data_IF_495569958741
#
_entry.id   IF_495569958741
#
_cell.length_a   1.000
_cell.length_b   1.000
_cell.length_c   1.000
_cell.angle_alpha   90.00
_cell.angle_beta   90.00
_cell.angle_gamma   90.00
#
_symmetry.space_group_name_H-M   'P 1'
#
loop_
_entity.id
_entity.type
_entity.pdbx_description
1 polymer ?
#
# COMPACT_ATOMS: atom_id res chain seq x y z
N UNK A 1 -19.74 -1.53 23.34
CA UNK A 1 -20.71 -1.65 22.46
C UNK A 1 -20.24 -0.75 21.35
N UNK A 2 -20.02 -1.73 20.00
CA UNK A 2 -19.82 -0.79 18.68
C UNK A 2 -21.22 -0.07 18.48
N UNK A 3 -21.38 1.37 18.69
CA UNK A 3 -22.73 2.19 18.04
C UNK A 3 -23.26 1.84 16.32
N UNK A 4 -24.30 1.98 16.18
CA UNK A 4 -25.15 1.27 14.99
C UNK A 4 -24.30 2.03 14.29
N UNK A 5 -23.95 3.19 14.49
CA UNK A 5 -23.72 4.48 13.38
C UNK A 5 -22.41 4.08 13.13
N UNK A 6 -21.38 3.86 14.17
CA UNK A 6 -20.20 3.76 13.44
C UNK A 6 -20.02 2.01 12.74
N UNK A 7 -21.17 1.37 12.69
CA UNK A 7 -21.27 -0.34 11.89
C UNK A 7 -21.52 0.47 10.26
N UNK A 8 -22.63 1.39 10.44
CA UNK A 8 -23.23 1.62 9.44
C UNK A 8 -22.29 2.22 8.28
N UNK A 9 -21.36 3.34 9.44
CA UNK A 9 -20.25 4.16 8.57
C UNK A 9 -19.04 2.93 7.94
N UNK A 10 -18.90 1.97 8.80
CA UNK A 10 -17.81 1.08 7.96
C UNK A 10 -18.06 0.35 7.34
N UNK A 11 -19.65 -0.11 7.23
CA UNK A 11 -19.93 -1.08 6.19
C UNK A 11 -19.78 -0.65 4.95
N UNK A 12 -20.31 1.05 5.14
CA UNK A 12 -20.92 1.86 4.10
C UNK A 12 -19.56 2.31 2.80
N UNK A 13 -18.63 2.54 4.10
CA UNK A 13 -17.23 2.59 3.58
C UNK A 13 -16.54 1.63 3.02
N UNK A 14 -16.80 0.43 3.47
CA UNK A 14 -16.38 -0.91 2.96
C UNK A 14 -17.05 -1.14 1.79
N UNK A 15 -18.47 -0.78 1.14
CA UNK A 15 -18.76 -1.04 0.05
C UNK A 15 -18.71 -0.27 -1.10
N UNK A 16 -18.37 0.95 -0.68
CA UNK A 16 -17.75 2.08 -1.71
C UNK A 16 -16.71 1.53 -2.58
N UNK A 17 -15.53 1.18 -1.01
CA UNK A 17 -14.14 0.48 -1.58
C UNK A 17 -14.46 -0.80 -2.49
N UNK A 18 -15.00 -1.47 -2.03
CA UNK A 18 -15.03 -3.03 -3.10
C UNK A 18 -15.92 -2.35 -4.22
N UNK A 19 -16.71 -1.86 -4.03
CA UNK A 19 -17.16 -0.84 -5.45
C UNK A 19 -15.98 -0.42 -6.02
N UNK A 20 -15.26 0.47 -5.82
CA UNK A 20 -14.03 1.30 -6.42
C UNK A 20 -13.12 0.32 -7.07
N UNK A 21 -12.95 -0.64 -5.96
CA UNK A 21 -11.84 -1.60 -6.28
C UNK A 21 -12.60 -2.79 -7.15
N UNK A 22 -13.73 -3.16 -7.74
CA UNK A 22 -14.13 -3.67 -8.83
C UNK A 22 -14.50 -2.42 -10.07
N UNK A 23 -14.75 -1.17 -10.11
CA UNK A 23 -14.53 -0.37 -11.29
C UNK A 23 -13.20 -0.06 -11.79
N UNK A 24 -12.58 -0.01 -10.52
CA UNK A 24 -11.05 0.42 -10.98
C UNK A 24 -10.37 -1.25 -11.58
N UNK A 25 -11.40 -1.83 -11.23
CA UNK A 25 -11.14 -3.70 -11.91
C UNK A 25 -11.39 -3.98 -13.20
N UNK A 26 -12.39 -3.08 -13.85
CA UNK A 26 -12.43 -3.19 -15.32
C UNK A 26 -12.28 -1.34 -16.05
N UNK A 27 -11.51 -0.54 -15.15
CA UNK A 27 -10.88 0.53 -16.37
C UNK A 27 -10.00 -0.18 -16.93
N UNK A 28 -9.21 -0.39 -18.15
CA UNK A 28 -8.08 -0.46 -19.15
C UNK A 28 -7.12 0.20 -18.54
N UNK A 29 -6.09 0.42 -17.34
CA UNK A 29 -5.75 0.75 -16.77
C UNK A 29 -4.37 0.12 -17.18
N UNK A 30 -2.66 0.54 -17.16
CA UNK A 30 -1.72 -0.32 -16.90
C UNK A 30 -1.90 -1.01 -15.57
N UNK A 31 -1.24 -2.15 -15.80
CA UNK A 31 -0.99 -2.78 -14.40
C UNK A 31 -0.98 -2.49 -12.93
N UNK A 32 0.28 -1.85 -13.16
CA UNK A 32 1.48 -0.87 -12.55
C UNK A 32 0.22 0.21 -11.55
N UNK A 33 -0.98 0.71 -12.58
CA UNK A 33 -1.92 1.79 -12.17
C UNK A 33 -2.38 1.50 -11.46
N UNK A 34 -3.31 0.33 -11.40
CA UNK A 34 -4.04 -0.32 -11.06
C UNK A 34 -3.65 -0.42 -9.77
N UNK A 35 -2.74 -1.52 -9.56
CA UNK A 35 -1.85 -1.28 -8.26
C UNK A 35 -1.77 -0.80 -6.80
N UNK A 36 -0.63 0.61 -7.56
CA UNK A 36 -1.16 1.62 -7.11
C UNK A 36 -2.50 2.38 -6.46
N UNK A 37 -3.29 2.75 -7.65
CA UNK A 37 -4.33 2.82 -7.03
C UNK A 37 -5.18 1.81 -5.99
N UNK A 38 -4.65 0.40 -6.20
CA UNK A 38 -5.44 -0.15 -4.97
C UNK A 38 -4.17 -0.02 -3.52
N UNK A 39 -3.15 -0.08 -3.78
CA UNK A 39 -1.93 0.26 -2.70
C UNK A 39 -2.91 1.63 -1.66
N UNK A 40 -2.81 2.82 -2.40
CA UNK A 40 -3.58 3.88 -1.99
C UNK A 40 -4.75 3.84 -1.37
N UNK A 41 -5.65 3.06 -1.80
CA UNK A 41 -7.19 2.69 -1.22
C UNK A 41 -6.71 1.98 -0.15
N UNK A 42 -6.57 1.15 -0.46
CA UNK A 42 -6.44 0.07 0.69
C UNK A 42 -5.87 0.93 2.03
N UNK A 43 -4.50 1.59 1.79
CA UNK A 43 -3.93 2.57 2.73
C UNK A 43 -5.20 3.54 3.90
N UNK A 44 -5.57 3.98 2.84
CA UNK A 44 -6.64 5.03 3.05
C UNK A 44 -8.06 4.50 3.74
N UNK A 45 -8.44 3.16 3.55
CA UNK A 45 -9.31 2.68 4.38
C UNK A 45 -8.56 2.27 5.68
N UNK A 46 -7.87 1.52 5.73
CA UNK A 46 -6.90 1.25 6.63
C UNK A 46 -6.93 1.98 8.13
N UNK A 47 -6.90 3.50 7.15
CA UNK A 47 -6.57 4.97 8.33
C UNK A 47 -8.24 5.13 9.01
N UNK A 48 -9.18 4.89 8.16
CA UNK A 48 -10.47 5.73 8.06
C UNK A 48 -11.03 4.36 9.07
N UNK A 49 -10.85 3.42 8.98
CA UNK A 49 -11.27 1.94 10.00
C UNK A 49 -10.99 2.43 11.15
N UNK A 50 -9.39 2.79 11.03
CA UNK A 50 -8.77 3.16 12.34
C UNK A 50 -9.47 3.93 13.59
N UNK A 51 -9.89 4.92 13.33
CA UNK A 51 -11.40 5.63 13.93
C UNK A 51 -12.34 5.70 14.56
N UNK A 52 -12.86 4.12 13.74
CA UNK A 52 -13.94 3.32 14.36
C UNK A 52 -13.36 2.20 15.18
N UNK A 53 -12.71 1.20 14.71
CA UNK A 53 -11.80 0.44 15.47
C UNK A 53 -11.24 0.39 16.32
N UNK A 54 -11.29 0.11 17.80
CA UNK A 54 -10.31 0.20 18.51
C UNK A 54 -8.60 -0.59 18.20
N UNK A 55 -7.81 0.35 19.00
CA UNK A 55 -6.38 -0.17 18.16
C UNK A 55 -5.90 -1.72 18.31
N UNK A 56 -6.64 -2.74 19.27
CA UNK A 56 -6.20 -3.53 19.61
C UNK A 56 -6.79 -4.43 18.47
N UNK A 57 -8.16 -4.23 17.69
CA UNK A 57 -8.97 -5.49 17.27
C UNK A 57 -8.17 -4.70 15.88
N UNK A 58 -8.24 -3.83 15.41
CA UNK A 58 -7.74 -3.14 14.42
C UNK A 58 -5.97 -3.67 13.92
N UNK A 59 -5.14 -3.76 15.12
CA UNK A 59 -3.71 -4.44 14.93
C UNK A 59 -3.68 -5.50 14.73
N UNK A 60 -4.76 -6.59 15.39
CA UNK A 60 -5.03 -7.70 15.67
C UNK A 60 -5.33 -8.49 13.94
N UNK A 61 -6.47 -7.42 13.51
CA UNK A 61 -6.85 -7.57 12.31
C UNK A 61 -5.94 -7.62 11.19
N UNK A 62 -5.00 -6.64 11.08
CA UNK A 62 -3.70 -6.36 10.20
C UNK A 62 -3.26 -7.87 10.29
N UNK A 63 -2.13 -8.21 11.47
CA UNK A 63 -1.76 -9.14 11.66
C UNK A 63 -2.52 -10.86 11.42
N UNK A 64 -3.46 -10.98 11.20
CA UNK A 64 -4.45 -12.22 10.38
C UNK A 64 -4.57 -11.94 9.40
N UNK A 65 -4.47 -10.66 8.80
CA UNK A 65 -4.49 -10.36 7.30
C UNK A 65 -3.42 -11.11 7.00
N UNK A 66 -1.94 -10.43 7.13
CA UNK A 66 -1.02 -10.81 6.92
C UNK A 66 0.09 -12.30 7.39
N UNK A 67 -0.87 -12.96 8.49
CA UNK A 67 -0.24 -14.54 8.22
C UNK A 67 -1.51 -15.12 7.27
N UNK A 68 -2.97 -14.82 6.97
CA UNK A 68 -3.18 -15.71 5.76
C UNK A 68 -2.85 -15.60 4.37
N UNK A 69 -2.73 -13.89 4.36
CA UNK A 69 -2.22 -13.73 2.86
C UNK A 69 -0.19 -15.25 2.48
N UNK A 70 -0.16 -15.02 3.90
CA UNK A 70 1.40 -15.63 4.12
C UNK A 70 1.31 -17.20 3.55
N UNK A 71 0.07 -17.67 4.59
CA UNK A 71 -0.32 -19.12 4.55
C UNK A 71 -0.98 -19.29 3.38
N UNK A 72 -1.62 -18.66 2.63
CA UNK A 72 -2.51 -18.96 1.33
C UNK A 72 -1.46 -19.32 0.07
N UNK A 73 -0.20 -18.39 0.22
CA UNK A 73 1.15 -18.07 -0.67
C UNK A 73 1.76 -19.24 -0.17
N UNK A 74 2.16 -20.05 1.37
CA UNK A 74 2.86 -21.54 1.17
C UNK A 74 1.99 -22.74 1.14
N UNK A 75 0.71 -23.01 1.37
CA UNK A 75 0.22 -24.19 1.58
C UNK A 75 -0.46 -24.00 0.37
N UNK A 76 -1.25 -22.99 -0.61
CA UNK A 76 -2.30 -22.85 -1.63
C UNK A 76 -1.80 -21.80 -2.96
N UNK A 77 -0.26 -22.21 -3.15
CA UNK A 77 0.12 -21.47 -4.29
C UNK A 77 -0.36 -21.01 -5.52
N UNK A 78 -1.43 -22.16 -5.85
CA UNK A 78 -2.02 -22.03 -7.07
C UNK A 78 -2.90 -21.05 -6.75
N UNK A 79 -3.76 -21.12 -5.89
CA UNK A 79 -5.11 -20.16 -5.67
C UNK A 79 -4.32 -18.98 -5.40
N UNK A 80 -3.04 -18.64 -4.77
CA UNK A 80 -2.73 -17.63 -4.28
C UNK A 80 -2.45 -16.92 -5.45
N UNK A 81 -1.88 -17.36 -6.91
CA UNK A 81 -1.88 -17.18 -8.22
C UNK A 81 -2.97 -16.87 -8.84
N UNK A 82 -4.04 -17.56 -8.75
CA UNK A 82 -5.43 -17.27 -9.43
C UNK A 82 -5.53 -15.92 -8.86
N UNK A 83 -6.08 -15.69 -7.64
CA UNK A 83 -6.41 -14.47 -6.74
C UNK A 83 -5.78 -13.26 -7.26
N UNK A 84 -4.11 -13.27 -7.16
CA UNK A 84 -3.60 -11.99 -6.66
C UNK A 84 -2.60 -12.04 -8.00
N UNK A 85 -2.59 -12.80 -9.02
CA UNK A 85 -1.50 -13.04 -10.17
C UNK A 85 -1.38 -11.74 -10.77
N UNK A 86 -2.52 -10.92 -11.08
CA UNK A 86 -2.99 -9.95 -11.86
C UNK A 86 -2.31 -8.69 -11.09
N UNK A 87 -2.16 -8.50 -9.34
CA UNK A 87 -1.83 -7.56 -8.88
C UNK A 87 -0.31 -8.04 -8.73
N UNK A 88 0.08 -8.98 -8.74
CA UNK A 88 1.75 -9.06 -8.09
C UNK A 88 2.78 -8.77 -9.16
N UNK A 89 4.19 -8.28 -8.56
CA UNK A 89 4.96 -7.90 -9.71
C UNK A 89 5.36 -8.92 -10.63
N UNK A 90 6.01 -8.93 -11.89
CA UNK A 90 7.05 -9.92 -12.39
C UNK A 90 8.19 -10.57 -11.44
N UNK A 91 8.81 -9.72 -11.00
CA UNK A 91 9.50 -10.23 -9.53
C UNK A 91 9.10 -10.97 -8.63
N UNK A 92 7.62 -11.09 -8.29
CA UNK A 92 7.07 -11.55 -6.64
C UNK A 92 6.81 -12.45 -7.57
N UNK A 93 6.23 -12.65 -8.92
CA UNK A 93 6.07 -14.42 -9.89
C UNK A 93 7.12 -14.85 -9.49
N UNK A 94 8.44 -15.23 -9.77
CA UNK A 94 9.02 -15.12 -10.31
C UNK A 94 10.36 -16.10 -8.93
N UNK A 95 10.17 -14.97 -8.42
CA UNK A 95 11.11 -14.87 -6.98
C UNK A 95 10.49 -15.66 -6.31
N UNK A 96 9.30 -16.08 -5.85
CA UNK A 96 8.10 -16.51 -4.84
C UNK A 96 8.55 -15.65 -3.91
N UNK A 97 8.81 -14.57 -3.99
CA UNK A 97 9.05 -13.53 -2.88
C UNK A 97 6.88 -13.47 -2.27
N UNK A 98 6.82 -13.24 -1.10
CA UNK A 98 5.73 -12.19 -0.37
C UNK A 98 5.40 -10.94 -1.10
N UNK A 99 4.11 -10.91 -1.35
CA UNK A 99 3.46 -9.47 -1.92
C UNK A 99 4.09 -8.36 -1.05
N UNK A 100 4.49 -7.14 -1.84
CA UNK A 100 4.31 -5.99 -1.09
C UNK A 100 3.06 -5.28 -0.23
N UNK A 101 2.11 -6.34 -0.11
CA UNK A 101 0.63 -5.95 0.31
C UNK A 101 1.05 -7.04 1.96
N UNK A 102 1.77 -7.54 1.64
CA UNK A 102 2.38 -8.41 3.43
C UNK A 102 2.77 -7.68 3.96
N UNK A 103 3.92 -7.14 3.44
CA UNK A 103 5.01 -5.90 4.51
C UNK A 103 4.01 -4.45 4.64
N UNK A 104 3.38 -4.41 4.05
CA UNK A 104 2.38 -2.91 4.44
C UNK A 104 1.61 -3.78 5.48
N UNK A 105 0.82 -4.81 5.76
CA UNK A 105 0.19 -4.96 6.81
C UNK A 105 0.70 -5.10 7.90
N UNK A 106 1.99 -5.40 7.79
CA UNK A 106 3.19 -6.04 8.80
C UNK A 106 3.70 -4.66 9.61
N UNK A 107 3.94 -3.61 8.49
CA UNK A 107 4.71 -2.03 8.78
C UNK A 107 3.43 -1.01 9.05
N UNK A 108 2.38 -1.45 9.10
CA UNK A 108 1.07 -0.71 9.86
C UNK A 108 1.00 -1.22 10.93
N UNK A 109 1.14 -2.55 11.04
CA UNK A 109 0.76 -3.17 12.75
C UNK A 109 2.04 -2.70 13.78
N UNK A 110 3.20 -2.66 13.16
CA UNK A 110 4.36 -2.69 14.00
C UNK A 110 3.94 -0.86 14.51
N UNK A 111 3.94 -0.17 12.91
CA UNK A 111 3.90 1.52 13.21
C UNK A 111 2.80 1.91 14.23
N UNK A 112 1.21 1.09 14.36
CA UNK A 112 0.99 1.74 15.65
C UNK A 112 1.07 0.51 16.74
N UNK A 113 1.72 0.31 16.60
CA UNK A 113 2.21 -0.54 18.25
C UNK A 113 3.07 0.31 18.95
N UNK A 114 4.40 0.76 17.67
CA UNK A 114 4.87 1.50 18.59
C UNK A 114 4.87 3.57 18.37
N UNK A 115 4.11 3.92 17.92
CA UNK A 115 4.16 4.88 17.48
C UNK A 115 2.38 5.57 18.64
N UNK A 116 1.98 6.56 18.48
CA UNK A 116 0.68 7.32 18.97
C UNK A 116 -0.31 7.04 18.06
N UNK A 117 -1.51 6.45 17.59
CA UNK A 117 -2.10 6.33 16.97
C UNK A 117 -2.65 7.46 15.97
N UNK A 118 -2.50 9.15 16.50
CA UNK A 118 -2.49 10.03 15.21
C UNK A 118 -1.24 9.68 14.43
N UNK A 119 -0.09 9.29 14.81
CA UNK A 119 1.17 9.50 14.24
C UNK A 119 1.05 8.10 13.24
N UNK A 120 0.36 7.54 13.86
CA UNK A 120 0.56 6.13 12.98
C UNK A 120 -0.39 6.10 11.71
N UNK A 121 -1.85 6.71 12.28
CA UNK A 121 -2.22 7.11 11.07
C UNK A 121 -1.84 7.73 9.77
N UNK A 122 -1.17 9.04 10.11
CA UNK A 122 -0.29 10.00 9.31
C UNK A 122 0.53 9.27 8.57
N UNK A 123 1.34 8.24 9.41
CA UNK A 123 2.27 7.87 8.67
C UNK A 123 2.12 6.70 7.23
N UNK A 124 0.71 6.03 7.74
CA UNK A 124 -0.02 5.08 7.08
C UNK A 124 -0.67 5.38 5.89
N UNK A 125 -0.96 6.94 5.75
CA UNK A 125 -1.95 7.59 5.36
C UNK A 125 -0.60 8.19 4.15
N UNK A 126 0.43 8.62 4.47
CA UNK A 126 1.68 8.99 3.75
C UNK A 126 1.89 8.64 3.11
N UNK A 127 2.40 7.18 3.45
CA UNK A 127 3.38 5.82 2.91
C UNK A 127 1.97 5.69 1.50
N UNK A 128 0.70 5.50 1.78
CA UNK A 128 -0.48 5.03 0.54
C UNK A 128 -0.30 5.59 -0.55
N UNK A 129 -0.26 7.46 0.27
CA UNK A 129 0.06 8.51 -1.11
C UNK A 129 0.73 8.49 -1.60
N UNK A 130 2.62 8.14 -1.12
CA UNK A 130 3.69 8.58 -1.55
C UNK A 130 3.38 7.68 -2.91
N UNK A 131 3.89 6.16 -2.90
CA UNK A 131 3.64 5.64 -3.86
C UNK A 131 2.89 6.35 -5.41
N UNK A 132 1.39 6.50 -5.58
CA UNK A 132 1.36 7.12 -6.82
C UNK A 132 1.92 8.35 -7.06
N UNK A 133 2.19 9.04 -6.18
CA UNK A 133 2.71 10.19 -6.59
C UNK A 133 4.13 10.41 -6.82
N UNK A 134 5.03 9.20 -6.46
CA UNK A 134 5.92 9.33 -6.93
C UNK A 134 6.32 8.30 -8.14
N UNK A 135 5.16 7.44 -8.83
CA UNK A 135 4.93 7.05 -9.99
C UNK A 135 4.46 8.00 -10.89
N UNK A 136 3.73 9.24 -10.48
CA UNK A 136 3.21 10.06 -11.56
C UNK A 136 4.41 10.97 -11.40
N UNK A 137 4.95 11.67 -10.48
CA UNK A 137 6.43 12.77 -10.61
C UNK A 137 7.23 12.12 -11.71
N UNK A 138 7.40 10.55 -11.63
CA UNK A 138 8.47 9.82 -12.14
C UNK A 138 8.27 10.01 -13.70
N UNK A 139 7.05 10.01 -13.90
CA UNK A 139 6.60 9.99 -15.42
C UNK A 139 6.53 11.09 -15.88
N UNK A 140 6.15 12.39 -15.25
CA UNK A 140 6.27 13.89 -15.57
C UNK A 140 7.40 14.72 -15.56
N UNK A 141 8.33 14.22 -15.02
CA UNK A 141 9.64 14.87 -14.81
C UNK A 141 10.76 14.07 -15.47
N UNK A 142 11.25 14.53 -16.67
CA UNK A 142 12.34 13.54 -17.04
C UNK A 142 14.08 13.91 -16.54
N UNK A 143 13.92 12.49 -15.77
CA UNK A 143 14.78 12.52 -15.02
C UNK A 143 15.81 12.02 -15.75
N UNK A 144 17.57 12.68 -15.62
CA UNK A 144 18.52 11.53 -16.16
C UNK A 144 19.02 10.67 -14.85
N UNK A 145 18.93 9.03 -16.06
CA UNK A 145 19.02 8.15 -15.35
C UNK A 145 20.73 7.73 -14.62
N UNK A 146 20.69 7.60 -13.56
CA UNK A 146 22.17 7.65 -13.07
C UNK A 146 22.60 6.22 -13.12
N UNK A 147 21.43 5.11 -13.27
CA UNK A 147 21.59 3.68 -13.25
C UNK A 147 20.43 3.09 -13.82
N UNK A 148 20.45 2.07 -14.41
CA UNK A 148 19.18 1.52 -15.03
C UNK A 148 17.88 0.83 -13.61
N UNK A 149 18.35 1.05 -12.17
CA UNK A 149 17.71 1.50 -10.88
C UNK A 149 17.71 2.50 -10.70
N UNK A 150 18.18 3.57 -10.61
CA UNK A 150 18.29 4.85 -10.30
C UNK A 150 18.05 5.90 -11.16
N UNK A 151 16.74 6.75 -10.78
CA UNK A 151 16.66 8.65 -11.27
C UNK A 151 17.09 9.46 -10.22
N UNK A 152 17.70 10.49 -10.80
CA UNK A 152 18.09 11.63 -9.94
C UNK A 152 17.04 12.82 -10.56
N UNK A 153 16.46 12.94 -10.08
CA UNK A 153 15.66 14.31 -10.07
C UNK A 153 16.57 14.89 -9.45
N UNK A 154 17.56 15.51 -10.08
CA UNK A 154 17.80 16.92 -9.52
C UNK A 154 16.90 18.08 -9.99
N UNK A 155 16.06 18.82 -9.51
CA UNK A 155 15.35 19.62 -9.27
C UNK A 155 16.23 20.92 -9.22
N UNK A 156 16.64 21.41 -10.37
CA UNK A 156 17.95 22.50 -10.66
C UNK A 156 16.96 23.52 -9.83
N UNK A 157 17.40 24.25 -8.94
CA UNK A 157 17.40 25.44 -8.25
C UNK A 157 17.49 25.56 -7.04
N UNK A 158 19.42 26.24 -6.90
CA UNK A 158 20.05 26.95 -5.84
C UNK A 158 19.07 26.96 -4.60
N UNK A 159 19.55 25.62 -3.93
CA UNK A 159 19.82 25.83 -2.78
C UNK A 159 18.05 24.95 -1.62
N UNK A 160 18.54 23.95 -1.95
CA UNK A 160 18.34 22.61 -0.70
C UNK A 160 19.12 21.38 -1.02
N UNK A 161 20.02 20.91 -0.28
CA UNK A 161 20.79 19.90 0.32
C UNK A 161 19.58 19.06 0.46
N UNK A 162 18.47 18.02 -0.14
CA UNK A 162 17.51 17.96 0.45
C UNK A 162 17.38 16.61 -0.67
N UNK A 163 18.44 16.23 -1.38
CA UNK A 163 17.72 15.53 -2.46
C UNK A 163 18.61 14.03 -2.73
N UNK A 164 19.06 13.71 -1.71
CA UNK A 164 20.16 12.71 -1.81
C UNK A 164 20.52 11.70 -0.90
N UNK A 165 19.06 11.76 -0.01
CA UNK A 165 18.97 10.15 0.61
C UNK A 165 17.45 9.46 0.65
N UNK A 166 16.78 9.35 -0.45
CA UNK A 166 15.36 8.82 0.13
C UNK A 166 14.46 8.05 -1.11
N UNK A 167 15.57 7.47 -2.14
CA UNK A 167 15.71 6.48 -3.03
C UNK A 167 16.41 5.33 -3.55
N UNK A 168 17.04 4.82 -2.51
CA UNK A 168 17.40 3.75 -2.64
C UNK A 168 16.02 2.80 -2.71
N UNK A 169 15.76 2.61 -3.97
CA UNK A 169 14.85 1.81 -4.95
C UNK A 169 13.87 1.31 -3.15
N UNK A 170 12.81 1.91 -2.94
CA UNK A 170 11.69 1.14 -2.06
C UNK A 170 11.25 0.09 -3.37
N UNK A 171 11.60 -1.13 -3.45
CA UNK A 171 11.16 -2.48 -4.04
C UNK A 171 10.62 -3.17 -2.92
N UNK A 172 11.08 -3.19 -1.25
CA UNK A 172 10.96 -3.65 -0.22
C UNK A 172 9.87 -3.59 0.82
N UNK A 173 9.18 -2.22 0.25
CA UNK A 173 8.11 -1.45 1.05
C UNK A 173 6.85 -0.60 0.42
N UNK A 174 6.57 -1.50 -1.14
CA UNK A 174 5.92 -0.89 -2.26
C UNK A 174 5.16 -1.97 -2.85
#
# INVERSE_FOLDING_TARGET
MLDNDALIRLSVLTALIVAFQVLVSHVSLEREAKRRWQHALTGHVIVQASYIIPMSYGNAGLMIGAVGMAYVRLYHPYKFMEAFGPLLRPEELEAGKLPGAFHFLIGSSLTATLFNLPIARYAVECLAIADPMAAFVGKSVPSPQLNKSASVVCLGGRGSILCLLLYPRISWLV
#
